data_IF_337735216011
#
_entry.id   IF_337735216011
#
_cell.length_a   1.000
_cell.length_b   1.000
_cell.length_c   1.000
_cell.angle_alpha   90.00
_cell.angle_beta   90.00
_cell.angle_gamma   90.00
#
_symmetry.space_group_name_H-M   'P 1'
#
loop_
_entity.id
_entity.type
_entity.pdbx_description
1 polymer ?
#
# COMPACT_ATOMS: atom_id res chain seq x y z
N UNK A 1 2.65 -13.48 -16.87
CA UNK A 1 2.60 -14.86 -17.17
C UNK A 1 4.32 -15.25 -17.36
N UNK A 2 4.96 -16.15 -16.36
CA UNK A 2 6.22 -16.19 -16.95
C UNK A 2 7.10 -16.49 -18.52
N UNK A 3 6.01 -16.59 -19.33
CA UNK A 3 6.37 -15.90 -21.06
C UNK A 3 6.60 -14.61 -21.23
N UNK A 4 5.40 -14.06 -21.07
CA UNK A 4 5.90 -12.74 -20.63
C UNK A 4 6.98 -11.56 -20.18
N UNK A 5 7.65 -12.28 -19.56
CA UNK A 5 8.82 -12.34 -18.72
C UNK A 5 9.72 -12.78 -19.56
N UNK A 6 10.23 -13.50 -20.48
CA UNK A 6 11.30 -14.31 -21.14
C UNK A 6 10.92 -15.22 -20.25
N UNK A 7 10.73 -15.68 -19.45
CA UNK A 7 11.08 -16.98 -18.39
C UNK A 7 10.49 -18.38 -18.86
N UNK A 8 9.76 -18.66 -19.49
CA UNK A 8 8.96 -20.12 -20.09
C UNK A 8 9.51 -20.91 -20.00
N UNK A 9 8.89 -21.87 -19.03
CA UNK A 9 9.31 -23.24 -18.67
C UNK A 9 10.78 -22.75 -17.46
N UNK A 10 10.64 -21.63 -16.94
CA UNK A 10 10.99 -21.73 -15.20
C UNK A 10 10.64 -22.12 -14.47
N UNK A 11 11.27 -22.35 -13.40
CA UNK A 11 10.27 -22.64 -12.22
C UNK A 11 10.12 -21.58 -11.03
N UNK A 12 9.14 -21.87 -10.45
CA UNK A 12 8.91 -20.29 -9.64
C UNK A 12 10.78 -19.65 -9.21
N UNK A 13 11.17 -20.78 -8.19
CA UNK A 13 12.45 -20.73 -7.39
C UNK A 13 13.74 -19.62 -8.40
N UNK A 14 13.71 -20.28 -9.79
CA UNK A 14 14.34 -19.50 -11.02
C UNK A 14 13.75 -18.09 -11.29
N UNK A 15 12.76 -18.24 -11.32
CA UNK A 15 11.82 -16.91 -11.36
C UNK A 15 12.41 -15.91 -10.43
N UNK A 16 11.91 -16.46 -8.97
CA UNK A 16 12.63 -15.56 -8.03
C UNK A 16 14.20 -15.33 -7.75
N UNK A 17 14.78 -16.32 -7.90
CA UNK A 17 16.02 -15.61 -7.98
C UNK A 17 16.37 -14.69 -8.96
N UNK A 18 16.13 -14.81 -10.62
CA UNK A 18 16.32 -14.20 -11.45
C UNK A 18 15.81 -12.72 -11.20
N UNK A 19 14.93 -12.39 -10.21
CA UNK A 19 13.96 -10.96 -10.09
C UNK A 19 15.06 -10.14 -8.73
N UNK A 20 15.20 -11.62 -7.85
CA UNK A 20 16.18 -11.00 -6.48
C UNK A 20 17.81 -10.42 -6.93
N UNK A 21 18.32 -11.29 -7.76
CA UNK A 21 19.46 -10.76 -8.63
C UNK A 21 19.80 -9.46 -9.54
N UNK A 22 18.42 -9.48 -10.25
CA UNK A 22 18.66 -8.12 -11.30
C UNK A 22 18.48 -6.69 -10.84
N UNK A 23 19.80 -6.58 -11.37
CA UNK A 23 20.22 -5.00 -11.09
C UNK A 23 19.02 -3.95 -11.47
N UNK A 24 18.11 -4.19 -12.79
CA UNK A 24 17.27 -3.59 -12.52
C UNK A 24 16.22 -3.16 -11.54
N UNK A 25 16.16 -4.21 -10.62
CA UNK A 25 15.15 -3.92 -9.58
C UNK A 25 15.74 -3.23 -8.29
N UNK A 26 16.57 -2.50 -8.87
CA UNK A 26 17.22 -1.54 -7.53
C UNK A 26 16.96 -0.30 -7.89
N UNK A 27 17.12 0.17 -6.24
CA UNK A 27 16.63 1.95 -6.32
C UNK A 27 18.24 2.33 -6.43
N UNK A 28 18.17 3.55 -7.25
CA UNK A 28 19.18 4.40 -7.05
C UNK A 28 19.45 4.95 -5.77
N UNK A 29 18.39 5.43 -4.74
CA UNK A 29 18.67 6.51 -4.00
C UNK A 29 17.10 6.32 -2.98
N UNK A 30 17.37 6.62 -2.09
CA UNK A 30 16.11 7.07 -0.87
C UNK A 30 15.05 7.87 -1.47
N UNK A 31 15.62 8.91 -2.77
CA UNK A 31 14.47 9.59 -3.23
C UNK A 31 13.95 8.92 -4.49
N UNK A 32 14.45 8.05 -4.93
CA UNK A 32 13.80 7.33 -6.15
C UNK A 32 12.85 6.26 -5.86
N UNK A 33 13.21 6.03 -4.72
CA UNK A 33 12.57 4.55 -3.75
C UNK A 33 11.23 5.50 -3.55
N UNK A 34 11.22 6.22 -3.10
CA UNK A 34 9.78 7.72 -2.38
C UNK A 34 8.68 7.96 -3.81
N UNK A 35 9.56 8.16 -5.01
CA UNK A 35 9.24 8.99 -6.18
C UNK A 35 8.78 8.06 -6.69
N UNK A 36 9.05 6.64 -6.89
CA UNK A 36 8.36 5.29 -7.38
C UNK A 36 7.28 4.66 -6.86
N UNK A 37 7.51 4.67 -5.30
CA UNK A 37 6.20 4.63 -4.92
C UNK A 37 4.90 5.90 -4.93
N UNK A 38 5.57 6.73 -4.60
CA UNK A 38 4.55 7.96 -5.22
C UNK A 38 3.86 7.86 -6.51
N UNK A 39 4.64 7.33 -7.56
CA UNK A 39 3.81 7.24 -8.57
C UNK A 39 3.25 6.34 -8.87
N UNK A 40 3.78 5.21 -8.18
CA UNK A 40 2.81 4.00 -8.27
C UNK A 40 1.56 4.39 -7.46
N UNK A 41 1.54 4.98 -6.49
CA UNK A 41 0.17 4.99 -5.63
C UNK A 41 -0.51 5.87 -6.51
N UNK A 42 -0.22 7.21 -6.65
CA UNK A 42 -0.93 8.39 -7.60
C UNK A 42 -0.99 7.92 -9.28
N UNK A 43 -0.56 7.74 -9.61
CA UNK A 43 -0.54 7.38 -11.30
C UNK A 43 -1.08 5.87 -11.88
N UNK A 44 -0.14 5.40 -11.20
CA UNK A 44 -0.80 3.53 -11.48
C UNK A 44 -2.06 2.96 -10.71
N UNK A 45 -2.61 2.99 -9.45
CA UNK A 45 -3.52 2.69 -8.81
C UNK A 45 -4.55 3.49 -8.45
N UNK A 46 -4.27 5.03 -7.88
CA UNK A 46 -5.91 5.77 -7.88
C UNK A 46 -6.57 5.68 -8.52
N UNK A 47 -6.02 6.04 -10.00
CA UNK A 47 -7.07 6.17 -11.05
C UNK A 47 -7.74 5.19 -11.46
N UNK A 48 -7.44 3.45 -11.26
CA UNK A 48 -7.98 2.78 -11.57
C UNK A 48 -8.83 2.69 -10.16
N UNK A 49 -8.54 2.76 -9.36
CA UNK A 49 -9.59 2.84 -7.68
C UNK A 49 -10.71 3.72 -7.82
N UNK A 50 -9.94 4.46 -8.40
CA UNK A 50 -11.23 5.75 -8.48
C UNK A 50 -12.66 5.46 -9.49
N UNK A 51 -12.52 4.18 -10.85
CA UNK A 51 -12.95 3.54 -11.52
C UNK A 51 -13.82 2.55 -10.77
N UNK A 52 -13.20 2.21 -9.90
CA UNK A 52 -14.05 0.72 -9.04
C UNK A 52 -14.92 1.35 -8.06
N UNK A 53 -14.61 2.29 -7.05
CA UNK A 53 -14.88 2.93 -5.81
C UNK A 53 -15.76 4.21 -6.29
N UNK A 54 -17.39 4.32 -6.89
CA UNK A 54 -17.81 5.30 -7.16
C UNK A 54 -18.24 6.48 -5.85
N UNK A 55 -18.04 5.93 -4.36
CA UNK A 55 -18.18 6.87 -3.39
C UNK A 55 -16.61 6.55 -2.73
N UNK A 56 -14.95 6.82 -3.64
CA UNK A 56 -14.27 7.25 -2.49
C UNK A 56 -14.07 8.51 -1.60
N UNK A 57 -13.91 8.52 -1.06
CA UNK A 57 -13.57 9.17 0.36
C UNK A 57 -12.28 9.97 -0.61
N UNK A 58 -12.82 11.60 -0.06
CA UNK A 58 -11.48 12.28 -0.31
C UNK A 58 -10.60 12.60 0.69
N UNK A 59 -10.00 11.31 1.15
CA UNK A 59 -8.75 11.59 1.87
C UNK A 59 -7.84 10.68 1.15
N UNK A 60 -6.89 11.50 1.18
CA UNK A 60 -5.33 11.52 0.68
C UNK A 60 -4.05 10.67 1.61
N UNK A 61 -3.68 9.80 0.60
CA UNK A 61 -2.78 9.10 2.16
C UNK A 61 -0.91 9.67 1.52
N UNK A 62 -0.43 10.41 2.59
CA UNK A 62 1.18 10.79 2.22
C UNK A 62 1.70 9.88 1.75
N UNK A 63 2.96 9.74 1.33
CA UNK A 63 4.24 8.64 1.58
C UNK A 63 4.88 9.57 1.83
N UNK A 64 5.84 8.92 2.43
CA UNK A 64 6.59 9.60 3.76
C UNK A 64 8.02 8.34 3.87
N UNK A 65 9.02 8.79 4.01
CA UNK A 65 10.27 8.38 4.05
C UNK A 65 10.30 8.18 5.63
N UNK A 66 10.51 6.94 6.15
CA UNK A 66 11.61 6.58 7.69
C UNK A 66 13.03 6.47 7.72
N UNK A 67 13.85 6.86 8.12
CA UNK A 67 15.02 6.62 8.50
C UNK A 67 15.67 5.64 9.34
N UNK A 68 14.91 5.25 10.57
CA UNK A 68 15.39 4.74 11.49
C UNK A 68 15.55 2.92 11.17
N UNK A 69 16.78 2.58 11.59
CA UNK A 69 16.96 1.24 11.15
C UNK A 69 16.15 0.12 11.71
N UNK A 70 15.63 0.25 12.54
CA UNK A 70 14.56 -0.93 13.20
C UNK A 70 13.03 -0.75 12.66
N UNK A 71 13.07 0.12 11.66
CA UNK A 71 11.66 0.19 10.91
C UNK A 71 11.19 -1.11 10.04
N UNK A 72 10.34 -1.14 10.13
CA UNK A 72 9.34 -2.50 9.17
C UNK A 72 9.86 -1.86 7.59
N UNK A 73 9.96 -2.52 7.08
CA UNK A 73 10.18 -1.96 5.36
C UNK A 73 8.87 -1.44 4.90
N UNK A 74 7.83 -1.40 5.45
CA UNK A 74 6.71 -0.34 4.97
C UNK A 74 5.90 -0.18 6.27
N UNK A 75 4.63 0.41 6.40
CA UNK A 75 3.43 0.50 7.48
C UNK A 75 2.49 1.85 6.73
N UNK A 76 1.15 1.43 7.61
CA UNK A 76 0.34 2.60 7.14
C UNK A 76 0.46 3.57 8.75
N UNK A 77 -0.03 4.55 8.74
CA UNK A 77 -0.03 5.19 10.05
C UNK A 77 -1.47 5.96 9.29
N UNK A 78 -2.69 5.93 10.51
CA UNK A 78 -4.30 6.25 10.73
C UNK A 78 -3.53 7.82 10.42
N UNK A 79 -4.94 8.66 9.59
CA UNK A 79 -5.34 9.68 9.91
C UNK A 79 -5.69 10.20 11.70
N UNK A 80 -5.33 11.42 11.96
CA UNK A 80 -5.82 12.01 13.01
C UNK A 80 -7.26 11.91 13.15
N UNK A 81 -8.33 11.47 14.23
CA UNK A 81 -9.17 11.38 14.85
C UNK A 81 -10.00 13.08 14.53
N UNK A 82 -9.14 14.47 14.83
CA UNK A 82 -9.86 15.47 14.54
C UNK A 82 -9.25 15.95 13.18
N UNK A 83 -8.47 14.87 12.08
CA UNK A 83 -8.36 15.38 11.10
C UNK A 83 -7.13 16.19 10.48
N UNK A 84 -6.38 16.75 11.67
CA UNK A 84 -5.25 17.52 11.83
C UNK A 84 -4.09 16.99 10.77
N UNK A 85 -4.05 15.35 10.58
CA UNK A 85 -3.37 15.00 10.28
C UNK A 85 -3.82 13.99 9.24
N UNK A 86 -3.12 13.72 7.86
CA UNK A 86 -3.86 12.78 6.92
C UNK A 86 -3.44 11.47 7.52
N UNK A 87 -3.28 10.67 6.99
CA UNK A 87 -2.58 8.88 6.20
C UNK A 87 -1.70 8.83 5.85
N UNK A 88 -0.95 8.39 6.72
CA UNK A 88 0.71 8.31 6.15
C UNK A 88 1.32 6.76 5.66
N UNK A 89 1.14 6.34 4.31
CA UNK A 89 1.97 5.30 4.11
C UNK A 89 3.54 5.53 3.94
N UNK A 90 4.06 5.28 5.34
CA UNK A 90 5.95 5.00 5.29
C UNK A 90 6.70 3.94 5.18
N UNK A 91 7.59 3.95 4.06
CA UNK A 91 8.49 3.35 4.04
C UNK A 91 10.27 3.26 4.35
N UNK A 92 10.41 2.12 5.20
CA UNK A 92 11.68 2.34 5.38
C UNK A 92 12.61 2.62 4.46
N UNK A 93 13.18 3.53 4.61
CA UNK A 93 14.51 4.50 3.40
C UNK A 93 15.96 4.22 4.07
N UNK A 94 15.96 3.35 5.28
CA UNK A 94 17.35 3.33 5.80
C UNK A 94 17.91 2.02 5.08
N UNK A 95 16.91 0.93 4.62
CA UNK A 95 17.53 -0.26 4.22
C UNK A 95 16.73 -0.51 2.74
N UNK A 96 16.40 0.85 1.95
CA UNK A 96 16.30 1.11 0.58
C UNK A 96 16.91 0.21 -0.45
N UNK A 97 18.15 -0.09 -0.43
CA UNK A 97 18.48 -1.00 -0.83
C UNK A 97 18.57 -2.57 -0.84
N UNK A 98 17.32 -2.92 -0.21
CA UNK A 98 16.98 -4.12 0.25
C UNK A 98 15.71 -4.15 -0.62
N UNK A 99 15.04 -3.48 -0.62
CA UNK A 99 13.66 -3.52 -1.77
C UNK A 99 13.98 -3.55 -2.51
N UNK A 100 13.27 -3.82 -3.73
CA UNK A 100 13.29 -4.27 -5.04
C UNK A 100 11.62 -3.68 -5.75
N UNK A 101 12.18 -3.35 -6.82
CA UNK A 101 11.10 -2.59 -7.66
C UNK A 101 9.88 -3.39 -7.79
N UNK A 102 10.23 -4.41 -7.80
CA UNK A 102 8.72 -5.18 -7.95
C UNK A 102 8.13 -5.83 -6.85
N UNK A 103 8.38 -5.40 -6.06
CA UNK A 103 7.88 -5.16 -4.59
C UNK A 103 6.40 -4.41 -4.38
N UNK A 104 6.97 -3.11 -4.98
CA UNK A 104 6.18 -1.34 -4.89
C UNK A 104 4.54 -1.72 -4.97
N UNK A 105 4.70 -2.59 -6.16
CA UNK A 105 2.89 -2.83 -6.27
C UNK A 105 2.40 -3.10 -5.23
N UNK A 106 2.29 -4.11 -4.82
CA UNK A 106 2.26 -5.24 -3.96
C UNK A 106 2.11 -4.23 -2.38
N UNK A 107 3.21 -3.44 -2.25
CA UNK A 107 3.12 -2.63 -0.74
C UNK A 107 2.04 -1.46 -0.84
N UNK A 108 1.95 -0.98 -2.53
CA UNK A 108 1.08 0.49 -2.63
C UNK A 108 -0.18 0.06 -2.38
N UNK A 109 -0.11 -1.69 -2.66
CA UNK A 109 -1.83 -2.06 -2.52
C UNK A 109 -2.03 -2.50 -1.30
N UNK A 110 -1.15 -2.78 -0.64
CA UNK A 110 -1.58 -3.48 1.07
C UNK A 110 -1.74 -2.11 1.69
N UNK A 111 -0.75 -1.10 1.84
CA UNK A 111 -0.80 -0.08 2.40
C UNK A 111 -1.55 1.64 2.12
N UNK A 112 -1.51 1.61 0.91
CA UNK A 112 -2.31 3.07 0.59
C UNK A 112 -3.88 2.37 -0.15
N UNK A 113 -3.35 2.45 -1.26
CA UNK A 113 -5.36 1.95 -2.31
C UNK A 113 -5.47 0.60 -3.11
N UNK A 114 -6.26 -0.05 -2.74
CA UNK A 114 -7.72 0.02 -1.84
C UNK A 114 -6.71 -0.65 -0.55
N UNK A 115 -5.96 -0.98 -0.11
CA UNK A 115 -5.69 -1.69 1.21
C UNK A 115 -6.15 -0.67 2.75
N UNK A 116 -4.98 -0.70 3.61
CA UNK A 116 -5.30 -0.57 4.74
C UNK A 116 -5.66 1.62 4.80
N UNK A 117 -5.04 1.94 4.58
CA UNK A 117 -5.66 3.55 4.63
C UNK A 117 -6.80 3.35 3.96
N UNK A 118 -7.64 2.97 2.55
CA UNK A 118 -8.74 3.03 2.10
C UNK A 118 -9.80 2.75 3.21
N UNK A 119 -9.69 1.38 3.82
CA UNK A 119 -10.24 0.68 4.50
C UNK A 119 -10.16 1.02 6.20
N UNK A 120 -9.17 2.10 6.72
CA UNK A 120 -9.30 2.78 7.99
C UNK A 120 -10.25 3.77 7.73
N UNK A 121 -10.18 5.02 6.35
CA UNK A 121 -10.90 5.81 6.10
C UNK A 121 -12.32 5.79 5.90
N UNK A 122 -12.69 4.29 5.76
CA UNK A 122 -14.35 4.15 5.61
C UNK A 122 -14.84 3.50 6.34
N UNK A 123 -13.96 3.15 7.55
CA UNK A 123 -13.91 2.96 8.65
C UNK A 123 -14.50 4.09 9.69
N UNK A 124 -13.73 5.17 9.44
CA UNK A 124 -14.15 6.62 10.53
C UNK A 124 -14.99 7.24 9.21
N UNK A 125 -15.13 7.39 8.28
CA UNK A 125 -16.44 8.10 8.15
C UNK A 125 -17.63 8.11 7.63
N UNK A 126 -17.92 6.45 8.32
CA UNK A 126 -19.01 6.00 8.02
C UNK A 126 -20.12 6.34 9.47
N UNK A 127 -20.96 7.43 8.96
CA UNK A 127 -21.73 7.92 10.24
C UNK A 127 -22.49 6.58 11.28
N UNK A 128 -22.96 5.84 10.37
CA UNK A 128 -23.96 4.79 11.11
C UNK A 128 -22.58 3.57 11.99
N UNK A 129 -21.32 3.91 11.82
CA UNK A 129 -20.43 2.98 12.54
C UNK A 129 -20.41 4.10 14.45
N UNK A 130 -20.67 2.58 15.16
CA UNK A 130 -20.45 2.97 16.39
C UNK A 130 -18.83 3.70 16.84
N UNK A 131 -18.71 4.32 17.22
CA UNK A 131 -16.95 4.64 17.76
C UNK A 131 -16.02 3.85 18.31
N UNK A 132 -16.38 2.60 19.04
CA UNK A 132 -15.61 1.58 18.87
C UNK A 132 -15.40 1.13 17.83
N UNK A 133 -16.28 0.60 16.61
CA UNK A 133 -15.78 0.01 15.32
C UNK A 133 -15.02 1.20 14.43
N UNK A 134 -14.70 2.59 14.85
CA UNK A 134 -14.09 3.56 14.25
C UNK A 134 -12.58 3.64 14.31
N UNK A 135 -12.16 2.78 15.89
CA UNK A 135 -10.82 3.22 16.50
C UNK A 135 -10.44 2.17 17.03
N UNK A 136 -11.12 0.76 16.99
CA UNK A 136 -10.25 -0.65 17.44
C UNK A 136 -10.00 -1.55 16.30
N UNK A 137 -8.73 -1.66 16.35
CA UNK A 137 -7.96 -2.40 15.18
C UNK A 137 -7.89 -3.96 15.63
N UNK A 138 -8.65 -4.84 15.13
CA UNK A 138 -8.44 -6.32 15.54
C UNK A 138 -7.32 -6.76 15.00
N UNK A 139 -5.93 -7.51 15.54
CA UNK A 139 -4.89 -7.98 14.28
C UNK A 139 -4.89 -9.13 13.15
N UNK A 140 -6.62 -9.12 12.89
CA UNK A 140 -6.59 -9.75 11.62
C UNK A 140 -6.41 -8.30 10.57
N UNK A 141 -6.60 -7.64 10.74
CA UNK A 141 -6.90 -6.06 9.94
C UNK A 141 -5.67 -5.26 10.15
N UNK A 142 -4.71 -5.84 10.50
CA UNK A 142 -3.48 -5.43 10.76
C UNK A 142 -2.64 -6.25 9.37
N UNK A 143 -3.12 -7.39 8.93
CA UNK A 143 -2.09 -8.02 8.73
C UNK A 143 -2.63 -8.56 7.12
N UNK A 144 -4.14 -8.60 6.59
CA UNK A 144 -4.25 -8.39 5.41
C UNK A 144 -5.78 -7.46 5.17
N UNK A 145 -5.63 -6.57 4.35
CA UNK A 145 -7.05 -5.67 4.20
C UNK A 145 -8.68 -6.26 4.38
N UNK A 146 -8.96 -6.81 5.98
CA UNK A 146 -9.94 -7.96 6.19
C UNK A 146 -11.39 -7.51 5.69
N UNK A 147 -11.43 -6.33 5.67
CA UNK A 147 -12.85 -5.23 5.24
C UNK A 147 -13.08 -4.41 4.31
N UNK A 148 -12.64 -5.31 3.31
CA UNK A 148 -13.21 -4.58 2.29
C UNK A 148 -15.06 -5.19 2.11
N UNK A 149 -15.72 -4.00 2.08
CA UNK A 149 -17.36 -4.43 2.00
C UNK A 149 -17.59 -4.82 1.12
N UNK A 150 -17.91 -5.86 1.04
CA UNK A 150 -19.14 -6.85 -0.45
C UNK A 150 -20.08 -6.17 0.23
N UNK A 151 -20.35 -4.98 0.89
CA UNK A 151 -21.53 -4.61 0.63
C UNK A 151 -21.83 -3.36 -0.03
N UNK A 152 -22.30 -3.50 -1.23
CA UNK A 152 -22.77 -2.95 -2.46
C UNK A 152 -24.59 -3.82 -2.18
N UNK A 153 -24.88 -3.78 -1.17
CA UNK A 153 -26.80 -3.83 -1.04
C UNK A 153 -27.49 -2.66 -0.53
N UNK A 154 -28.17 -2.08 -1.05
CA UNK A 154 -29.40 -1.09 -0.85
C UNK A 154 -28.90 0.79 -0.62
N UNK A 155 -28.83 1.37 -1.84
CA UNK A 155 -30.46 1.64 -2.28
C UNK A 155 -30.07 1.98 -4.08
#
# INVERSE_FOLDING_TARGET
>A
TAAEIGMKGKTLSEISQALMTDPAQRFSSKNDLLETFRNTVYNDIYPRVKQMFPRLPQTNVTVEGDDNPDAVIARYSEPSIDGSRLGSFIINTHSFDTLKKYEVMALSLHEAYPGHHLEAVYAKLNPSNHTFRKYVDFTSDLNAPARFPAAHRHN
#
